data_IF_535197863466
#
_entry.id   IF_535197863466
#
_cell.length_a   1.000
_cell.length_b   1.000
_cell.length_c   1.000
_cell.angle_alpha   90.00
_cell.angle_beta   90.00
_cell.angle_gamma   90.00
#
_symmetry.space_group_name_H-M   'P 1'
#
loop_
_entity.id
_entity.type
_entity.pdbx_description
1 polymer ?
#
# COMPACT_ATOMS: atom_id res chain seq x y z
N UNK A 1 0.02 14.36 1.53
CA UNK A 1 -0.96 14.72 0.10
C UNK A 1 -2.24 12.98 0.54
N UNK A 2 -2.08 12.13 1.15
CA UNK A 2 -3.47 11.81 1.81
C UNK A 2 -4.32 11.86 2.23
N UNK A 3 -4.25 12.64 3.83
CA UNK A 3 -5.45 13.37 3.91
C UNK A 3 -6.13 14.55 3.22
N UNK A 4 -4.86 15.03 2.52
CA UNK A 4 -5.90 16.31 1.48
C UNK A 4 -6.74 15.35 0.11
N UNK A 5 -6.21 14.41 -0.36
CA UNK A 5 -7.15 13.78 -1.26
C UNK A 5 -8.24 13.31 -0.79
N UNK A 6 -7.55 12.17 0.49
CA UNK A 6 -8.69 10.73 0.30
C UNK A 6 -8.50 10.77 2.17
N UNK A 7 -9.64 11.95 3.21
CA UNK A 7 -9.32 12.25 4.44
C UNK A 7 -9.90 11.06 4.60
N UNK A 8 -9.35 10.68 6.12
CA UNK A 8 -10.01 9.76 7.09
C UNK A 8 -11.08 10.39 7.50
N UNK A 9 -11.25 11.20 8.34
CA UNK A 9 -12.39 12.12 8.80
C UNK A 9 -14.08 12.67 7.96
N UNK A 10 -13.80 11.87 6.69
CA UNK A 10 -15.03 11.89 6.31
C UNK A 10 -16.31 10.58 5.91
N UNK A 11 -17.63 10.95 5.78
CA UNK A 11 -18.10 9.85 5.36
C UNK A 11 -17.41 8.77 4.13
N UNK A 12 -17.11 7.58 4.81
CA UNK A 12 -17.13 6.43 3.76
C UNK A 12 -18.47 6.03 3.71
N UNK A 13 -19.03 5.38 2.09
CA UNK A 13 -20.51 3.53 2.39
C UNK A 13 -20.02 2.66 2.92
N UNK A 14 -18.38 2.32 2.86
CA UNK A 14 -17.57 1.39 3.40
C UNK A 14 -18.20 1.32 4.82
N UNK A 15 -17.74 2.14 5.52
CA UNK A 15 -18.46 2.80 6.90
C UNK A 15 -19.94 2.44 7.34
N UNK A 16 -20.49 2.75 6.77
CA UNK A 16 -21.86 2.64 6.44
C UNK A 16 -22.39 0.83 6.29
N UNK A 17 -21.66 0.17 5.69
CA UNK A 17 -21.82 -1.01 5.69
C UNK A 17 -21.57 -1.55 6.46
N UNK A 18 -20.14 -1.26 7.14
CA UNK A 18 -19.29 -2.35 7.55
C UNK A 18 -18.80 -1.94 9.81
N UNK A 19 -19.07 -1.21 9.70
CA UNK A 19 -18.41 0.06 10.51
C UNK A 19 -17.20 -0.58 11.25
N UNK A 20 -16.44 -0.72 10.13
CA UNK A 20 -14.94 -1.18 10.64
C UNK A 20 -14.31 0.68 10.63
N UNK A 21 -14.58 1.09 10.13
CA UNK A 21 -14.06 3.08 10.29
C UNK A 21 -12.86 2.85 8.95
N UNK A 22 -12.50 2.17 8.39
CA UNK A 22 -11.50 2.00 7.56
C UNK A 22 -11.53 2.48 5.96
N UNK A 23 -12.52 2.37 5.55
CA UNK A 23 -13.20 2.73 4.15
C UNK A 23 -11.87 3.83 3.45
N UNK A 24 -11.11 4.98 4.26
CA UNK A 24 -10.29 5.55 3.62
C UNK A 24 -9.12 4.63 3.38
N UNK A 25 -8.90 3.61 3.51
CA UNK A 25 -7.57 3.09 4.07
C UNK A 25 -7.67 1.86 2.49
N UNK A 26 -8.78 1.35 2.30
CA UNK A 26 -9.13 0.52 0.92
C UNK A 26 -8.93 1.64 -0.54
N UNK A 27 -9.13 3.00 -0.79
CA UNK A 27 -9.16 3.87 -1.37
C UNK A 27 -7.87 4.48 -1.37
N UNK A 28 -6.89 5.11 -0.14
CA UNK A 28 -5.75 4.75 -0.30
C UNK A 28 -5.03 3.19 -0.83
N UNK A 29 -5.12 2.58 -0.66
CA UNK A 29 -4.05 0.97 -1.54
C UNK A 29 -4.74 0.90 -2.59
N UNK A 30 -6.05 1.18 -3.00
CA UNK A 30 -6.49 0.93 -4.65
C UNK A 30 -5.27 2.03 -5.65
N UNK A 31 -5.42 3.19 -4.80
CA UNK A 31 -4.79 3.91 -5.40
C UNK A 31 -2.98 3.84 -5.44
N UNK A 32 -2.67 3.87 -4.76
CA UNK A 32 -1.03 3.39 -4.27
C UNK A 32 -0.90 2.41 -5.22
N UNK A 33 -1.37 1.01 -4.96
CA UNK A 33 -1.79 -0.52 -5.54
C UNK A 33 -0.81 -1.10 -4.56
N UNK A 34 -1.14 -2.49 -4.64
CA UNK A 34 -0.83 -3.70 -3.68
C UNK A 34 0.73 -4.22 -3.73
N UNK A 35 1.34 -3.83 -5.03
CA UNK A 35 2.46 -4.72 -5.74
C UNK A 35 3.18 -3.20 -6.20
N UNK A 36 4.67 -4.34 -6.66
CA UNK A 36 5.46 -3.43 -7.86
C UNK A 36 6.25 -4.67 -7.88
N UNK A 37 6.63 -4.05 -9.49
CA UNK A 37 7.97 -4.80 -9.94
C UNK A 37 9.26 -4.21 -10.22
N UNK A 38 10.53 -4.99 -9.32
CA UNK A 38 11.79 -4.27 -9.45
C UNK A 38 12.68 -5.14 -9.80
N UNK A 39 13.14 -4.76 -11.48
CA UNK A 39 14.19 -5.56 -12.41
C UNK A 39 15.44 -5.84 -11.34
N UNK A 40 16.06 -6.53 -11.79
CA UNK A 40 17.41 -7.17 -11.16
C UNK A 40 18.14 -7.57 -12.57
N UNK A 41 19.41 -6.69 -11.85
CA UNK A 41 20.65 -6.57 -13.44
C UNK A 41 22.04 -7.22 -12.25
N UNK A 42 22.70 -8.16 -12.27
CA UNK A 42 24.04 -8.99 -11.92
C UNK A 42 23.80 -9.43 -10.48
N UNK A 43 22.47 -10.30 -10.33
CA UNK A 43 22.09 -10.26 -8.63
C UNK A 43 21.44 -9.25 -8.06
N UNK A 44 21.31 -8.28 -8.55
CA UNK A 44 20.64 -7.26 -7.59
C UNK A 44 19.30 -6.18 -7.73
N UNK A 45 18.60 -5.91 -7.32
CA UNK A 45 17.48 -4.78 -7.36
C UNK A 45 17.84 -3.64 -8.10
N UNK A 46 17.74 -3.46 -8.79
CA UNK A 46 17.75 -1.72 -9.88
C UNK A 46 16.96 -0.90 -9.10
N UNK A 47 17.66 -0.70 -7.80
CA UNK A 47 16.95 0.84 -7.77
C UNK A 47 18.06 1.91 -8.06
N UNK A 48 17.58 3.24 -8.17
CA UNK A 48 17.96 4.35 -8.57
C UNK A 48 18.70 4.84 -6.59
N UNK A 49 19.50 5.44 -6.88
CA UNK A 49 19.80 6.53 -5.48
C UNK A 49 19.10 6.70 -4.72
N UNK A 50 17.57 7.04 -4.52
CA UNK A 50 16.86 7.47 -3.90
C UNK A 50 15.03 6.58 -3.63
N UNK A 51 15.34 5.51 -4.70
CA UNK A 51 14.73 4.72 -4.42
C UNK A 51 14.30 3.99 -3.04
N UNK A 52 13.39 3.59 -2.63
CA UNK A 52 13.32 2.47 -1.49
C UNK A 52 12.02 1.66 -1.70
N UNK A 53 12.10 0.80 -1.39
CA UNK A 53 10.56 -0.10 -1.20
C UNK A 53 9.84 0.16 0.06
N UNK A 54 8.74 0.43 0.46
CA UNK A 54 8.15 0.79 1.48
C UNK A 54 6.97 0.27 1.39
N UNK A 55 6.48 -0.81 2.67
CA UNK A 55 5.11 -1.06 3.34
C UNK A 55 4.90 0.13 3.68
N UNK A 56 3.25 0.63 3.17
CA UNK A 56 2.71 1.36 3.64
C UNK A 56 1.07 0.99 3.98
N UNK A 57 1.15 0.83 5.67
CA UNK A 57 0.09 0.55 6.43
C UNK A 57 -1.42 1.36 6.38
N UNK A 58 -2.29 1.76 5.73
CA UNK A 58 -3.11 2.47 5.94
C UNK A 58 -4.40 2.21 6.95
N UNK A 59 -4.05 1.57 7.36
CA UNK A 59 -5.62 0.52 8.41
C UNK A 59 -5.71 1.41 9.30
N UNK A 60 -6.99 1.72 9.72
CA UNK A 60 -7.04 1.96 11.20
C UNK A 60 -6.63 1.52 12.49
N UNK A 61 -5.90 0.18 12.76
CA UNK A 61 -5.48 -0.43 13.51
C UNK A 61 -4.30 -1.07 13.54
N UNK A 62 -3.16 -1.45 14.70
CA UNK A 62 -2.23 -1.93 13.81
C UNK A 62 -2.46 -3.37 13.97
N UNK A 63 -2.35 -3.84 12.79
CA UNK A 63 -2.39 -5.80 12.27
C UNK A 63 -0.96 -6.21 11.83
N UNK A 64 -0.72 -7.70 11.91
CA UNK A 64 0.23 -8.56 10.90
C UNK A 64 0.02 -8.26 9.82
N UNK A 65 1.36 -8.38 8.73
CA UNK A 65 1.26 -8.08 7.49
C UNK A 65 1.61 -8.75 6.80
N UNK A 66 1.51 -9.65 5.99
CA UNK A 66 2.30 -10.69 5.12
C UNK A 66 3.12 -9.99 3.60
N UNK A 67 4.30 -10.08 3.52
CA UNK A 67 4.48 -9.72 2.24
C UNK A 67 4.85 -10.94 1.43
N UNK A 68 4.41 -10.68 0.16
CA UNK A 68 4.86 -12.02 -0.47
C UNK A 68 5.68 -11.27 -1.59
N UNK A 69 6.49 -11.97 -1.68
CA UNK A 69 8.29 -12.14 -2.82
C UNK A 69 8.11 -13.08 -3.70
N UNK A 70 8.00 -12.77 -5.44
CA UNK A 70 8.05 -13.92 -5.96
C UNK A 70 9.46 -13.19 -7.09
N UNK A 71 10.01 -14.23 -7.10
CA UNK A 71 11.75 -13.70 -8.32
C UNK A 71 11.29 -14.93 -9.27
N UNK A 72 11.78 -14.10 -10.35
CA UNK A 72 11.41 -14.90 -11.80
C UNK A 72 12.49 -14.46 -12.62
N UNK A 73 13.12 -15.47 -13.46
CA UNK A 73 14.46 -14.78 -14.35
C UNK A 73 14.94 -16.17 -14.23
N UNK A 74 16.18 -16.29 -15.40
CA UNK A 74 17.31 -16.94 -15.06
C UNK A 74 18.54 -16.61 -14.16
#
# INVERSE_FOLDING_TARGET
>A
MWERNIPKDIPYNHDRRWGDGNGYSHVRASLLGASLVVPFNDKKLTLGTWQQIVLVDFDNRPRSRQIIVQIMGD
#
